data_IF_259409033994
#
_entry.id   IF_259409033994
#
_cell.length_a   1.000
_cell.length_b   1.000
_cell.length_c   1.000
_cell.angle_alpha   90.00
_cell.angle_beta   90.00
_cell.angle_gamma   90.00
#
_symmetry.space_group_name_H-M   'P 1'
#
loop_
_entity.id
_entity.type
_entity.pdbx_description
1 polymer ?
#
# COMPACT_ATOMS: atom_id res chain seq x y z
N UNK A 1 20.04 1.25 12.40
CA UNK A 1 18.48 0.91 12.49
C UNK A 1 18.09 0.23 13.24
N UNK A 2 17.57 0.02 13.91
CA UNK A 2 16.46 -0.38 15.31
C UNK A 2 15.56 -1.89 14.41
N UNK A 3 16.22 -2.96 15.21
CA UNK A 3 16.21 -3.96 15.13
C UNK A 3 14.23 -4.41 16.01
N UNK A 4 14.10 -3.29 16.34
CA UNK A 4 12.68 -3.06 16.92
C UNK A 4 11.54 -2.48 16.49
N UNK A 5 10.60 -3.02 16.09
CA UNK A 5 9.25 -2.50 15.84
C UNK A 5 8.46 -1.98 16.44
N UNK A 6 8.33 -0.71 16.90
CA UNK A 6 7.38 0.40 17.26
C UNK A 6 6.22 0.41 17.10
N UNK A 7 5.36 1.30 18.00
CA UNK A 7 3.91 1.04 17.78
C UNK A 7 4.05 2.87 17.12
N UNK A 8 4.91 3.08 17.09
CA UNK A 8 5.30 4.76 16.69
C UNK A 8 5.34 4.41 14.75
N UNK A 9 6.34 2.98 14.35
CA UNK A 9 6.94 3.00 13.45
C UNK A 9 5.06 2.22 12.76
N UNK A 10 4.80 1.49 13.18
CA UNK A 10 3.62 1.16 12.55
C UNK A 10 2.67 1.80 12.10
N UNK A 11 2.46 2.76 13.24
CA UNK A 11 1.37 4.22 12.85
C UNK A 11 1.57 4.73 11.68
N UNK A 12 2.98 5.16 11.54
CA UNK A 12 3.51 5.12 10.35
C UNK A 12 3.05 4.65 8.91
N UNK A 13 3.43 3.40 8.82
CA UNK A 13 3.13 2.29 7.99
C UNK A 13 1.70 2.48 7.63
N UNK A 14 0.85 2.37 8.89
CA UNK A 14 -0.20 2.36 8.44
C UNK A 14 -1.04 3.47 7.63
N UNK A 15 -0.19 4.86 7.84
CA UNK A 15 -1.26 6.19 7.68
C UNK A 15 -0.77 6.24 5.97
N UNK A 16 0.86 5.63 6.34
CA UNK A 16 1.47 6.61 4.72
C UNK A 16 0.60 5.24 3.48
N UNK A 17 0.64 4.19 3.92
CA UNK A 17 0.07 3.42 3.04
C UNK A 17 -1.86 3.43 2.74
N UNK A 18 -2.36 4.04 3.70
CA UNK A 18 -4.05 4.46 3.53
C UNK A 18 -4.29 5.16 2.69
N UNK A 19 -2.77 6.51 3.17
CA UNK A 19 -3.00 7.57 2.08
C UNK A 19 -2.64 7.45 0.96
N UNK A 20 -1.80 6.68 0.42
CA UNK A 20 -1.34 5.54 -0.59
C UNK A 20 -3.25 5.17 -1.61
N UNK A 21 -2.93 4.20 -0.84
CA UNK A 21 -4.49 3.44 -1.23
C UNK A 21 -6.24 4.78 -1.55
N UNK A 22 -5.60 5.54 -0.73
CA UNK A 22 -7.20 6.49 -0.88
C UNK A 22 -6.90 7.25 -1.83
N UNK A 23 -5.66 8.03 -1.72
CA UNK A 23 -5.48 8.55 -3.20
C UNK A 23 -4.84 8.19 -4.49
N UNK A 24 -4.45 7.04 -4.84
CA UNK A 24 -4.21 6.11 -6.09
C UNK A 24 -5.54 6.26 -6.88
N UNK A 25 -5.48 6.79 -7.95
CA UNK A 25 -6.12 6.76 -9.33
C UNK A 25 -5.35 5.82 -10.42
N UNK A 26 -6.59 4.77 -10.88
CA UNK A 26 -6.26 3.98 -11.87
C UNK A 26 -5.92 4.63 -13.23
N UNK A 27 -4.41 4.57 -14.17
CA UNK A 27 -4.11 5.17 -15.30
C UNK A 27 -5.18 4.73 -16.44
N UNK A 28 -5.49 5.95 -17.39
CA UNK A 28 -6.02 5.37 -18.29
C UNK A 28 -5.43 4.56 -19.38
N UNK A 29 -6.65 3.79 -18.96
CA UNK A 29 -6.32 2.46 -20.15
C UNK A 29 -5.11 2.03 -21.31
N UNK A 30 -4.07 1.23 -21.51
CA UNK A 30 -3.36 1.15 -22.05
C UNK A 30 -3.59 -0.26 -23.23
N UNK A 31 -4.59 -0.68 -22.45
CA UNK A 31 -5.14 -2.17 -23.01
C UNK A 31 -7.04 -2.54 -22.37
N UNK A 32 -7.26 -3.96 -22.62
CA UNK A 32 -8.45 -4.17 -22.14
C UNK A 32 -8.23 -5.16 -20.92
N UNK A 33 -7.20 -5.93 -20.73
CA UNK A 33 -6.93 -6.64 -19.59
C UNK A 33 -6.07 -5.78 -18.10
N UNK A 34 -5.78 -4.23 -18.53
CA UNK A 34 -5.11 -3.52 -17.89
C UNK A 34 -5.88 -2.87 -16.56
N UNK A 35 -7.12 -2.99 -16.86
CA UNK A 35 -7.85 -2.14 -15.70
C UNK A 35 -7.98 -3.00 -14.89
N UNK A 36 -8.56 -4.45 -15.28
CA UNK A 36 -8.77 -5.19 -14.41
C UNK A 36 -7.33 -5.98 -13.66
N UNK A 37 -6.15 -5.76 -14.06
CA UNK A 37 -4.63 -6.54 -13.32
C UNK A 37 -4.60 -4.68 -12.21
N UNK A 38 -5.18 -3.98 -12.72
CA UNK A 38 -4.89 -2.39 -12.16
C UNK A 38 -5.69 -2.95 -10.75
N UNK A 39 -7.06 -2.86 -11.20
CA UNK A 39 -7.91 -2.87 -10.03
C UNK A 39 -7.67 -4.09 -8.70
N UNK A 40 -7.46 -5.20 -9.05
CA UNK A 40 -6.73 -6.58 -8.83
C UNK A 40 -5.44 -6.32 -7.91
N UNK A 41 -4.69 -5.56 -8.35
CA UNK A 41 -3.16 -5.20 -7.51
C UNK A 41 -4.14 -3.98 -6.45
N UNK A 42 -5.25 -3.21 -6.33
CA UNK A 42 -5.74 -2.18 -5.70
C UNK A 42 -6.44 -2.98 -4.67
N UNK A 43 -7.35 -4.08 -4.82
CA UNK A 43 -7.85 -4.55 -3.86
C UNK A 43 -6.80 -5.68 -2.82
N UNK A 44 -5.91 -6.67 -3.48
CA UNK A 44 -4.97 -7.00 -2.91
C UNK A 44 -3.91 -5.96 -1.60
N UNK A 45 -3.78 -4.78 -2.30
CA UNK A 45 -3.68 -3.67 -1.42
C UNK A 45 -4.06 -3.47 -0.01
N UNK A 46 -5.61 -3.65 -0.36
CA UNK A 46 -6.91 -3.31 0.49
C UNK A 46 -7.09 -3.66 1.77
N UNK A 47 -6.81 -5.32 1.35
CA UNK A 47 -7.31 -6.65 2.03
C UNK A 47 -5.96 -6.33 2.93
N UNK A 48 -4.99 -6.33 2.37
CA UNK A 48 -3.51 -6.70 3.44
C UNK A 48 -3.59 -5.33 3.84
N UNK A 49 -3.73 -4.32 3.81
CA UNK A 49 -4.14 -2.83 4.80
C UNK A 49 -5.35 -3.60 6.15
N UNK A 50 -6.17 -3.87 5.89
CA UNK A 50 -7.25 -4.41 6.07
C UNK A 50 -7.07 -5.32 6.98
N UNK A 51 -5.82 -6.20 6.86
CA UNK A 51 -5.48 -7.47 7.61
C UNK A 51 -4.61 -6.89 8.68
N UNK A 52 -3.50 -5.83 8.44
CA UNK A 52 -2.55 -5.14 9.21
C UNK A 52 -3.39 -4.22 10.33
N UNK A 53 -4.54 -3.47 9.69
CA UNK A 53 -5.58 -3.14 11.12
C UNK A 53 -5.76 -4.05 11.97
N UNK A 54 -6.19 -5.34 11.55
CA UNK A 54 -6.70 -6.38 12.39
C UNK A 54 -5.42 -7.00 13.45
N UNK A 55 -4.67 -7.10 12.97
CA UNK A 55 -3.58 -7.47 13.58
C UNK A 55 -2.84 -6.82 15.08
N UNK A 56 -2.80 -4.88 14.44
CA UNK A 56 -2.52 -3.66 14.78
C UNK A 56 -3.42 -4.13 16.45
N UNK A 57 -4.98 -3.61 15.93
CA UNK A 57 -5.84 -3.60 16.79
C UNK A 57 -6.10 -5.06 18.10
N UNK A 58 -5.10 -6.39 17.72
CA UNK A 58 -4.87 -7.19 18.74
C UNK A 58 -3.68 -7.56 19.64
N UNK A 59 -2.79 -6.09 19.21
CA UNK A 59 -1.42 -6.14 19.76
C UNK A 59 -0.54 -7.18 18.67
N UNK A 60 -0.57 -7.72 18.19
CA UNK A 60 0.48 -8.21 17.11
C UNK A 60 1.04 -7.53 15.90
N UNK A 61 1.94 -6.80 16.49
CA UNK A 61 2.71 -5.65 15.70
C UNK A 61 4.00 -6.07 14.99
N UNK A 62 4.01 -7.32 14.99
CA UNK A 62 4.70 -7.93 14.38
C UNK A 62 3.89 -8.47 13.31
N UNK A 63 2.81 -9.29 12.83
CA UNK A 63 2.33 -9.53 12.28
C UNK A 63 1.62 -8.46 11.23
N UNK A 64 0.79 -7.24 11.80
CA UNK A 64 0.68 -6.10 11.73
C UNK A 64 1.78 -5.35 10.85
N UNK A 65 3.05 -5.29 11.43
CA UNK A 65 3.82 -4.85 10.36
C UNK A 65 4.29 -5.48 9.14
N UNK A 66 4.31 -6.95 8.74
CA UNK A 66 4.51 -7.18 7.95
C UNK A 66 3.44 -7.74 7.02
N UNK A 67 1.95 -6.99 7.45
CA UNK A 67 0.73 -6.87 6.41
C UNK A 67 1.05 -5.43 5.92
N UNK A 68 1.41 -5.06 6.63
CA UNK A 68 1.05 -3.32 6.26
C UNK A 68 2.19 -2.85 5.09
N UNK A 69 3.67 -3.68 4.86
CA UNK A 69 4.10 -4.03 4.08
C UNK A 69 3.80 -4.46 2.98
N UNK A 70 3.73 -5.63 2.96
CA UNK A 70 2.99 -6.19 1.92
C UNK A 70 1.73 -5.49 0.89
N UNK A 71 0.81 -5.49 1.98
CA UNK A 71 0.09 -3.96 1.07
C UNK A 71 0.87 -2.90 0.11
N UNK A 72 1.82 -2.11 0.91
CA UNK A 72 2.79 -1.28 0.35
C UNK A 72 3.68 -1.38 -0.80
N UNK A 73 3.82 -3.06 -0.86
CA UNK A 73 4.43 -3.80 -1.55
C UNK A 73 3.70 -3.94 -2.76
N UNK A 74 2.34 -4.58 -3.34
CA UNK A 74 1.42 -4.29 -4.07
C UNK A 74 1.35 -2.49 -4.94
N UNK A 75 1.28 -2.03 -3.99
CA UNK A 75 1.17 -0.60 -4.53
C UNK A 75 2.25 0.10 -5.53
N UNK A 76 3.50 -0.10 -4.81
CA UNK A 76 4.74 -0.18 -5.02
C UNK A 76 4.53 -1.23 -6.62
N UNK A 77 4.68 -2.06 -6.64
CA UNK A 77 4.44 -2.80 -7.87
C UNK A 77 3.44 -2.33 -8.72
N UNK A 78 2.23 -2.29 -8.89
CA UNK A 78 1.31 -1.42 -9.43
C UNK A 78 1.71 0.04 -10.10
N UNK A 79 3.08 0.82 -9.34
CA UNK A 79 3.00 1.93 -9.80
C UNK A 79 4.30 1.63 -10.48
N UNK A 80 5.52 1.26 -10.59
CA UNK A 80 6.37 0.15 -11.54
C UNK A 80 5.32 0.16 -13.04
N UNK A 81 4.89 -0.59 -12.94
CA UNK A 81 3.94 -1.15 -13.86
C UNK A 81 3.68 -0.02 -14.58
N UNK A 82 3.19 1.32 -13.79
CA UNK A 82 1.97 2.28 -14.27
C UNK A 82 0.84 1.77 -14.14
N UNK A 83 0.10 1.44 -13.48
CA UNK A 83 -1.26 0.95 -12.91
C UNK A 83 -1.84 2.19 -12.92
N UNK A 84 -1.16 3.57 -11.74
CA UNK A 84 -1.68 4.07 -11.29
C UNK A 84 -1.31 5.83 -11.67
N UNK A 85 -1.86 6.99 -11.69
CA UNK A 85 -1.79 7.85 -12.11
C UNK A 85 -1.40 8.96 -10.79
N UNK A 86 -0.11 8.72 -10.46
CA UNK A 86 0.13 9.36 -9.63
C UNK A 86 0.76 10.91 -9.62
N UNK A 87 0.34 12.03 -8.95
CA UNK A 87 0.14 12.76 -9.06
C UNK A 87 1.17 13.52 -8.27
N UNK A 88 1.42 14.74 -7.70
CA UNK A 88 2.44 14.94 -6.68
C UNK A 88 2.15 15.16 -5.52
N UNK A 89 0.72 14.98 -5.05
CA UNK A 89 -0.06 14.97 -3.77
C UNK A 89 0.37 13.67 -2.91
N UNK A 90 0.19 12.59 -4.07
CA UNK A 90 0.52 10.96 -3.68
C UNK A 90 1.78 10.67 -3.92
N UNK A 91 2.27 11.00 -4.50
CA UNK A 91 3.77 10.48 -5.15
C UNK A 91 5.25 10.53 -3.53
N UNK A 92 4.33 11.25 -3.03
CA UNK A 92 5.79 10.96 -1.28
C UNK A 92 4.98 9.76 -0.24
N UNK A 93 4.14 8.82 -1.03
CA UNK A 93 3.97 8.05 -0.13
C UNK A 93 4.49 6.61 -0.73
N UNK A 94 5.26 6.65 -1.69
CA UNK A 94 5.72 5.78 -2.85
C UNK A 94 6.95 5.26 -2.62
N UNK A 95 7.69 4.30 -2.66
CA UNK A 95 8.55 4.15 -2.60
C UNK A 95 10.05 3.90 -3.68
N UNK A 96 8.75 3.82 -5.02
CA UNK A 96 9.44 3.86 -5.93
C UNK A 96 9.70 5.16 -6.68
N UNK A 97 10.74 5.01 -7.69
CA UNK A 97 10.55 6.60 -8.52
C UNK A 97 9.59 6.62 -9.67
#
# INVERSE_FOLDING_TARGET
MSDKITTEKIEKYLSITTKAIEGVKIAKEKNVDWRKMAEDFLDMASRYLKDAKHYYSKGDVVIAFASVNYAHGWLDAGARLGFWDIDKEVRDYFVVD
#
